data_IF_753350714142
#
_entry.id   IF_753350714142
#
_cell.length_a   1.000
_cell.length_b   1.000
_cell.length_c   1.000
_cell.angle_alpha   90.00
_cell.angle_beta   90.00
_cell.angle_gamma   90.00
#
_symmetry.space_group_name_H-M   'P 1'
#
loop_
_entity.id
_entity.type
_entity.pdbx_description
1 polymer ?
#
# COMPACT_ATOMS: atom_id res chain seq x y z
N UNK A 1 -2.80 -9.68 2.22
CA UNK A 1 -1.63 -9.22 2.86
C UNK A 1 -0.23 -10.07 3.42
N UNK A 2 -0.06 -10.97 3.94
CA UNK A 2 0.50 -12.33 4.61
C UNK A 2 1.58 -12.45 2.94
N UNK A 3 1.24 -12.59 2.34
CA UNK A 3 1.18 -13.13 0.55
C UNK A 3 1.76 -12.40 -0.06
N UNK A 4 1.37 -10.48 -0.19
CA UNK A 4 2.44 -9.51 -0.41
C UNK A 4 3.60 -9.09 0.01
N UNK A 5 3.73 -9.61 1.41
CA UNK A 5 5.25 -9.53 2.29
C UNK A 5 6.04 -10.20 2.12
N UNK A 6 5.56 -11.38 1.93
CA UNK A 6 6.26 -12.91 1.45
C UNK A 6 7.12 -12.86 0.11
N UNK A 7 6.65 -12.06 -0.80
CA UNK A 7 6.44 -11.86 -2.10
C UNK A 7 6.79 -11.05 -2.48
N UNK A 8 6.90 -9.56 -1.68
CA UNK A 8 6.94 -8.37 -2.36
C UNK A 8 8.60 -8.77 -3.06
N UNK A 9 8.93 -8.46 -4.28
CA UNK A 9 10.00 -8.14 -4.67
C UNK A 9 11.03 -7.42 -3.88
N UNK A 10 12.45 -7.89 -3.62
CA UNK A 10 13.05 -7.29 -1.95
C UNK A 10 13.77 -5.91 -2.69
N UNK A 11 12.75 -5.44 -4.08
CA UNK A 11 13.27 -3.93 -4.81
C UNK A 11 11.99 -3.20 -3.73
N UNK A 12 11.18 -3.17 -3.66
CA UNK A 12 10.63 -2.10 -3.37
C UNK A 12 11.06 -1.37 -1.59
N UNK A 13 11.40 -0.15 -2.39
CA UNK A 13 12.12 0.14 -1.02
C UNK A 13 11.78 0.44 -0.09
N UNK A 14 11.81 0.17 1.25
CA UNK A 14 11.22 0.63 2.27
C UNK A 14 12.16 1.98 2.78
N UNK A 15 11.80 2.87 2.83
CA UNK A 15 12.35 4.01 3.36
C UNK A 15 12.55 4.50 4.88
N UNK A 16 12.32 3.91 5.44
CA UNK A 16 12.32 3.52 6.83
C UNK A 16 11.96 2.97 7.90
N UNK A 17 12.47 2.45 8.66
CA UNK A 17 11.84 1.14 9.13
C UNK A 17 12.41 1.92 10.62
N UNK A 18 11.22 2.43 11.92
CA UNK A 18 11.62 2.61 13.36
C UNK A 18 10.15 1.83 14.12
N UNK A 19 10.68 1.33 15.24
CA UNK A 19 10.34 0.85 16.44
C UNK A 19 9.51 -0.31 16.06
N UNK A 20 9.16 -1.20 14.60
CA UNK A 20 8.69 -1.72 14.15
C UNK A 20 7.29 -1.23 13.19
N UNK A 21 7.51 -0.28 12.96
CA UNK A 21 6.64 0.69 11.73
C UNK A 21 7.49 0.73 10.96
N UNK A 22 6.97 0.29 9.39
CA UNK A 22 7.82 0.44 8.29
C UNK A 22 7.09 1.44 7.42
N UNK A 23 7.51 2.23 6.20
CA UNK A 23 7.26 3.20 5.43
C UNK A 23 7.70 2.84 4.32
N UNK A 24 6.44 2.72 3.60
CA UNK A 24 6.99 2.46 2.39
C UNK A 24 6.08 3.39 1.09
N UNK A 25 6.65 3.53 0.15
CA UNK A 25 6.28 4.59 -0.99
C UNK A 25 4.73 3.60 -1.81
N UNK A 26 3.87 4.28 -2.02
CA UNK A 26 2.92 4.09 -2.65
C UNK A 26 2.31 4.60 -3.64
N UNK A 27 2.51 4.61 -5.39
CA UNK A 27 2.50 5.07 -6.24
C UNK A 27 0.70 4.76 -6.51
N UNK A 28 0.05 5.98 -7.12
CA UNK A 28 -1.56 6.26 -6.95
C UNK A 28 -1.15 5.81 -9.06
N UNK A 29 -1.87 4.87 -8.87
CA UNK A 29 -1.79 4.26 -11.09
C UNK A 29 -2.99 6.02 -11.72
N UNK A 30 -4.04 6.05 -10.85
CA UNK A 30 -5.33 6.56 -11.52
C UNK A 30 -4.71 8.52 -11.76
N UNK A 31 -4.46 8.81 -10.13
CA UNK A 31 -4.50 10.18 -9.52
C UNK A 31 -2.92 10.75 -9.89
N UNK A 32 -1.76 9.81 -10.61
CA UNK A 32 -0.35 10.35 -10.33
C UNK A 32 0.13 10.46 -9.02
N UNK A 33 -0.63 10.39 -7.88
CA UNK A 33 -0.03 11.11 -6.71
C UNK A 33 0.81 10.13 -5.49
N UNK A 34 1.96 10.76 -5.14
CA UNK A 34 2.44 9.63 -4.42
C UNK A 34 1.96 9.40 -2.78
N UNK A 35 1.73 8.38 -2.15
CA UNK A 35 1.39 8.00 -0.80
C UNK A 35 2.01 7.30 -0.16
N UNK A 36 1.78 7.74 1.32
CA UNK A 36 3.09 6.60 2.09
C UNK A 36 1.63 5.45 2.64
N UNK A 37 2.16 4.32 2.21
CA UNK A 37 1.82 3.01 3.19
C UNK A 37 2.80 2.81 4.46
N UNK A 38 2.08 2.93 5.64
CA UNK A 38 2.54 2.79 7.03
C UNK A 38 2.37 1.65 7.45
N UNK A 39 2.76 0.89 7.37
CA UNK A 39 2.88 -0.72 8.10
C UNK A 39 3.48 -0.67 9.80
N UNK A 40 2.55 -1.87 10.67
CA UNK A 40 3.18 -1.49 11.98
C UNK A 40 2.98 -3.27 12.14
N UNK A 41 4.29 -3.35 12.76
CA UNK A 41 3.67 -4.94 13.42
C UNK A 41 3.23 -5.17 14.11
N UNK A 42 2.59 -6.43 14.16
CA UNK A 42 1.80 -6.28 15.63
C UNK A 42 2.54 -7.74 16.38
N UNK A 43 1.85 -7.99 17.28
CA UNK A 43 2.62 -9.09 18.72
C UNK A 43 3.00 -9.92 17.83
N UNK A 44 2.38 -10.73 16.74
CA UNK A 44 2.72 -11.77 16.33
C UNK A 44 4.49 -11.49 15.59
N UNK A 45 4.67 -10.52 15.36
CA UNK A 45 5.49 -10.01 14.61
C UNK A 45 5.33 -9.81 12.83
N UNK A 46 3.91 -9.86 12.54
CA UNK A 46 3.70 -9.68 11.22
C UNK A 46 3.24 -8.31 11.08
N UNK A 47 3.60 -7.74 9.79
CA UNK A 47 3.25 -6.33 9.05
C UNK A 47 1.99 -6.47 8.77
N UNK A 48 0.70 -5.81 9.53
CA UNK A 48 -0.38 -4.76 9.39
C UNK A 48 -0.44 -4.02 8.69
N UNK A 49 -1.61 -3.56 8.02
CA UNK A 49 -2.38 -2.11 7.33
C UNK A 49 -2.50 -1.56 8.76
N UNK A 50 -1.49 -0.31 8.97
CA UNK A 50 -1.94 1.01 9.70
C UNK A 50 -3.45 1.49 9.09
N UNK A 51 -4.68 2.07 9.59
CA UNK A 51 -5.71 1.88 9.16
C UNK A 51 -5.86 3.68 8.26
N UNK A 52 -5.20 4.44 8.78
CA UNK A 52 -5.39 5.58 7.87
C UNK A 52 -4.74 6.03 5.93
N UNK A 53 -4.50 4.67 5.75
CA UNK A 53 -4.30 5.27 4.41
C UNK A 53 -5.69 4.95 3.48
N UNK A 54 -6.20 3.36 3.80
CA UNK A 54 -7.64 3.38 3.25
C UNK A 54 -8.33 4.06 3.57
N UNK A 55 -8.66 4.82 4.80
CA UNK A 55 -9.09 6.17 4.88
C UNK A 55 -9.23 7.07 3.95
N UNK A 56 -8.38 7.76 4.00
CA UNK A 56 -7.80 8.31 3.22
C UNK A 56 -7.78 8.72 2.21
N UNK A 57 -8.02 7.28 1.54
CA UNK A 57 -8.37 7.04 -0.46
C UNK A 57 -9.56 7.31 -0.69
N UNK A 58 -10.07 6.00 0.51
CA UNK A 58 -11.47 6.15 0.22
C UNK A 58 -12.51 7.39 0.67
N UNK A 59 -11.89 8.49 1.50
CA UNK A 59 -12.56 9.44 1.94
C UNK A 59 -12.32 10.33 0.56
N UNK A 60 -11.28 10.76 0.08
CA UNK A 60 -11.16 11.48 -1.13
C UNK A 60 -11.14 11.09 -2.37
N UNK A 61 -11.87 9.72 -2.54
CA UNK A 61 -12.32 9.13 -3.58
C UNK A 61 -13.85 9.19 -3.91
N UNK A 62 -14.49 9.09 -3.06
CA UNK A 62 -15.84 8.83 -2.58
C UNK A 62 -16.20 7.40 -2.68
N UNK A 63 -15.38 6.83 -2.76
CA UNK A 63 -15.43 4.77 -2.08
C UNK A 63 -16.89 4.54 -1.37
N UNK A 64 -17.48 3.79 -2.12
CA UNK A 64 -18.95 2.97 -0.99
C UNK A 64 -18.43 1.78 -0.86
N UNK A 65 -17.24 1.46 -0.79
CA UNK A 65 -16.81 0.46 -0.35
C UNK A 65 -16.91 -1.36 -1.39
N UNK A 66 -17.52 -0.90 -2.68
CA UNK A 66 -17.49 -1.74 -3.29
C UNK A 66 -16.26 -1.72 -4.19
N UNK A 67 -15.36 -1.13 -4.43
CA UNK A 67 -14.12 -0.67 -4.77
C UNK A 67 -12.94 -1.56 -5.01
N UNK A 68 -12.76 -2.50 -5.79
CA UNK A 68 -11.20 -3.35 -6.03
C UNK A 68 -10.19 -2.50 -6.41
N UNK A 69 -9.37 -2.84 -5.48
CA UNK A 69 -8.03 -1.81 -4.91
C UNK A 69 -6.82 -2.90 -5.55
N UNK A 70 -6.07 -3.13 -6.51
CA UNK A 70 -4.91 -3.72 -7.24
C UNK A 70 -3.55 -3.36 -6.51
N UNK A 71 -3.04 -3.80 -6.23
CA UNK A 71 -1.91 -3.65 -5.68
C UNK A 71 -0.74 -4.79 -6.45
N UNK A 72 0.55 -3.82 -7.00
CA UNK A 72 1.72 -4.01 -7.67
C UNK A 72 2.63 -3.82 -7.92
N UNK A 73 3.58 -4.35 -8.22
CA UNK A 73 4.92 -3.39 -8.26
C UNK A 73 5.53 -3.33 -9.89
N UNK A 74 5.23 -2.05 -10.01
CA UNK A 74 5.55 -1.44 -11.64
C UNK A 74 7.60 -1.90 -11.50
N UNK A 75 7.81 -3.18 -12.41
CA UNK A 75 8.95 -3.26 -12.84
C UNK A 75 10.04 -2.78 -13.58
N UNK A 76 9.03 -1.66 -14.07
CA UNK A 76 10.57 -0.79 -14.82
C UNK A 76 11.26 0.81 -13.79
N UNK A 77 10.38 1.22 -13.15
CA UNK A 77 10.64 1.85 -11.81
C UNK A 77 10.96 1.44 -10.45
N UNK A 78 10.44 0.36 -10.10
CA UNK A 78 10.42 -0.55 -9.25
C UNK A 78 9.58 0.08 -8.04
N UNK A 79 8.88 0.55 -8.23
CA UNK A 79 7.66 1.12 -7.37
C UNK A 79 6.47 0.58 -6.62
N UNK A 80 6.11 0.06 -5.78
CA UNK A 80 4.94 -0.30 -5.35
C UNK A 80 3.84 0.29 -5.76
N UNK A 81 2.75 -0.24 -6.51
CA UNK A 81 1.50 1.10 -7.50
C UNK A 81 0.34 0.21 -6.88
N UNK A 82 -0.29 0.91 -6.45
CA UNK A 82 -1.88 0.97 -6.47
C UNK A 82 -2.93 1.63 -7.58
N UNK A 83 -3.62 0.91 -8.33
CA UNK A 83 -4.99 1.49 -9.30
C UNK A 83 -6.23 0.66 -8.66
N UNK A 84 -7.41 1.56 -8.86
CA UNK A 84 -8.88 0.84 -8.81
C UNK A 84 -9.37 0.37 -10.06
N UNK A 85 -9.61 -1.37 -9.59
CA UNK A 85 -9.93 -2.12 -10.70
C UNK A 85 -11.27 -2.23 -11.10
N UNK A 86 -12.26 -1.73 -10.28
CA UNK A 86 -13.66 -1.94 -10.47
C UNK A 86 -14.50 -0.31 -9.31
N UNK A 87 -15.48 -0.14 -9.92
CA UNK A 87 -15.98 0.92 -8.89
C UNK A 87 -17.58 0.41 -9.16
N UNK A 88 -17.78 -0.45 -9.73
CA UNK A 88 -19.73 -0.91 -9.42
C UNK A 88 -20.49 -1.20 -8.46
#
# INVERSE_FOLDING_TARGET
MKYLFKNLDPIVAVIAEKEGEVMIPLWDQDTQVNHLFKLKKDIDGDFGLYEDWIERVVKRRGFEGKELIGFYVNRLNLELTFSVIDTS
#
